data_IF_270531870064
#
_entry.id   IF_270531870064
#
_cell.length_a   1.000
_cell.length_b   1.000
_cell.length_c   1.000
_cell.angle_alpha   90.00
_cell.angle_beta   90.00
_cell.angle_gamma   90.00
#
_symmetry.space_group_name_H-M   'P 1'
#
loop_
_entity.id
_entity.type
_entity.pdbx_description
1 polymer ?
#
# COMPACT_ATOMS: atom_id res chain seq x y z
N UNK A 1 20.22 2.84 2.06
CA UNK A 1 19.17 3.41 1.11
C UNK A 1 18.10 2.46 0.67
N UNK A 2 17.09 2.47 0.80
CA UNK A 2 16.37 1.14 0.23
C UNK A 2 15.38 1.62 -1.06
N UNK A 3 14.71 0.57 -1.98
CA UNK A 3 13.86 0.84 -2.73
C UNK A 3 12.56 0.16 -2.63
N UNK A 4 11.92 0.66 -2.91
CA UNK A 4 10.34 0.63 -2.13
C UNK A 4 9.36 0.33 -3.75
N UNK A 5 10.00 -1.51 -3.99
CA UNK A 5 9.54 -2.31 -4.78
C UNK A 5 9.16 -3.56 -4.39
N UNK A 6 7.92 -4.17 -4.86
CA UNK A 6 7.66 -5.56 -4.57
C UNK A 6 7.63 -6.22 -6.01
N UNK A 7 7.96 -7.66 -5.78
CA UNK A 7 7.57 -8.59 -7.18
C UNK A 7 6.37 -9.30 -6.91
N UNK A 8 6.10 -9.40 -8.22
CA UNK A 8 4.43 -9.54 -8.12
C UNK A 8 4.00 -10.72 -9.30
N UNK A 9 4.45 -11.51 -9.28
CA UNK A 9 4.29 -12.62 -10.27
C UNK A 9 5.48 -12.76 -10.94
N UNK A 10 6.47 -12.49 -10.85
CA UNK A 10 7.86 -12.09 -11.61
C UNK A 10 7.95 -10.73 -12.01
N UNK A 11 6.66 -9.60 -11.50
CA UNK A 11 7.20 -8.31 -12.59
C UNK A 11 7.66 -7.07 -11.14
N UNK A 12 8.30 -6.22 -11.06
CA UNK A 12 8.44 -5.17 -10.04
C UNK A 12 7.46 -4.07 -10.27
N UNK A 13 6.90 -3.69 -8.93
CA UNK A 13 5.74 -2.86 -9.28
C UNK A 13 6.65 -1.64 -8.30
N UNK A 14 6.64 -0.24 -8.58
CA UNK A 14 6.92 0.58 -7.50
C UNK A 14 5.51 0.78 -6.43
N UNK A 15 5.82 0.57 -4.89
CA UNK A 15 4.94 1.20 -4.27
C UNK A 15 4.90 2.88 -4.21
N UNK A 16 5.99 3.76 -4.59
CA UNK A 16 6.12 4.85 -4.82
C UNK A 16 5.30 5.05 -5.97
N UNK A 17 4.65 4.50 -6.24
CA UNK A 17 3.56 4.89 -8.06
C UNK A 17 2.42 4.43 -7.58
N UNK A 18 2.06 3.15 -6.69
CA UNK A 18 1.09 2.81 -6.42
C UNK A 18 0.62 3.94 -5.16
N UNK A 19 1.34 4.32 -4.40
CA UNK A 19 0.90 5.38 -3.36
C UNK A 19 0.35 6.56 -4.65
N UNK A 20 1.08 7.06 -5.42
CA UNK A 20 0.64 8.32 -5.99
C UNK A 20 -0.58 7.85 -6.57
N UNK A 21 -0.80 6.54 -7.61
CA UNK A 21 -1.94 6.57 -7.80
C UNK A 21 -3.59 6.81 -6.93
N UNK A 22 -2.96 5.72 -5.45
CA UNK A 22 -3.86 5.99 -4.34
C UNK A 22 -4.21 7.44 -3.83
N UNK A 23 -3.38 8.19 -3.98
CA UNK A 23 -3.77 9.77 -3.59
C UNK A 23 -4.79 10.55 -4.52
N UNK A 24 -4.95 9.82 -5.71
CA UNK A 24 -5.60 10.21 -6.84
C UNK A 24 -6.65 10.20 -6.24
N UNK A 25 -7.27 8.75 -5.62
CA UNK A 25 -8.55 8.15 -5.80
C UNK A 25 -9.03 8.14 -3.99
N UNK A 26 -8.01 8.83 -3.18
CA UNK A 26 -8.53 8.61 -2.02
C UNK A 26 -7.83 10.23 -0.97
N UNK A 27 -9.18 10.81 -0.40
CA UNK A 27 -8.90 11.71 -0.03
C UNK A 27 -7.31 12.23 0.77
N UNK A 28 -7.01 13.31 0.73
CA UNK A 28 -5.54 13.56 1.10
C UNK A 28 -5.54 13.60 2.76
N UNK A 29 -7.03 14.08 3.64
CA UNK A 29 -7.09 13.39 4.60
C UNK A 29 -7.05 12.47 5.20
N UNK A 30 -6.79 11.44 4.49
CA UNK A 30 -6.57 9.71 4.88
C UNK A 30 -5.17 9.36 5.16
N UNK A 31 -4.64 8.85 6.07
CA UNK A 31 -3.06 8.89 5.95
C UNK A 31 -2.84 7.05 5.37
N UNK A 32 -2.27 7.10 4.55
CA UNK A 32 -1.98 5.57 3.66
C UNK A 32 -1.00 5.07 3.84
N UNK A 33 -0.29 3.92 3.43
CA UNK A 33 1.32 3.76 3.00
C UNK A 33 0.90 2.38 2.62
N UNK A 34 1.59 2.34 1.44
CA UNK A 34 1.48 0.90 0.71
C UNK A 34 2.61 0.07 1.29
N UNK A 35 2.85 -1.35 1.43
CA UNK A 35 3.46 -2.10 1.78
C UNK A 35 4.04 -3.33 1.27
N UNK A 36 4.75 -4.67 1.28
CA UNK A 36 4.77 -5.38 0.30
C UNK A 36 4.87 -6.41 1.49
N UNK A 37 4.24 -7.34 1.72
CA UNK A 37 4.05 -8.54 2.01
C UNK A 37 4.54 -9.60 1.52
N UNK A 38 4.79 -11.12 2.21
CA UNK A 38 4.99 -12.26 1.48
C UNK A 38 3.88 -12.95 0.70
N UNK A 39 3.39 -13.70 -0.08
CA UNK A 39 2.28 -13.95 -0.15
C UNK A 39 2.63 -15.23 -1.38
N UNK A 40 2.14 -16.47 -0.86
CA UNK A 40 1.90 -17.77 -1.12
C UNK A 40 2.25 -18.03 -2.14
N UNK A 41 1.10 -17.58 -3.46
CA UNK A 41 0.94 -17.45 -4.58
C UNK A 41 1.28 -16.63 -5.69
N UNK A 42 1.97 -15.82 -5.03
CA UNK A 42 2.80 -14.22 -5.91
C UNK A 42 3.94 -14.31 -5.59
N UNK A 43 4.16 -14.09 -5.03
CA UNK A 43 5.88 -14.06 -4.28
C UNK A 43 5.33 -13.05 -3.38
N UNK A 44 4.73 -12.04 -3.71
CA UNK A 44 4.77 -10.54 -2.89
C UNK A 44 3.19 -10.54 -3.08
N UNK A 45 3.06 -9.37 -1.98
CA UNK A 45 1.31 -8.79 -2.26
C UNK A 45 1.46 -7.38 -1.83
N UNK A 46 0.63 -6.25 -2.23
CA UNK A 46 0.55 -5.29 -1.64
C UNK A 46 -0.76 -4.83 -0.83
N UNK A 47 0.20 -4.18 0.12
CA UNK A 47 -1.20 -4.37 1.63
C UNK A 47 -1.23 -2.73 1.65
N UNK A 48 -2.27 -2.05 2.20
CA UNK A 48 -2.46 -0.41 2.41
C UNK A 48 -2.69 -0.43 3.78
N UNK A 49 -2.06 0.29 4.28
CA UNK A 49 -1.82 0.56 6.02
C UNK A 49 -2.45 1.93 5.86
N UNK A 50 -3.85 2.03 6.84
CA UNK A 50 -4.82 3.25 6.72
C UNK A 50 -4.98 3.93 8.17
N UNK A 51 -5.19 4.89 8.47
CA UNK A 51 -5.68 5.31 9.62
C UNK A 51 -7.42 5.65 9.38
N UNK A 52 -8.00 4.97 8.79
CA UNK A 52 -9.42 4.84 8.51
C UNK A 52 -9.84 3.84 7.49
N UNK A 53 -11.11 3.65 7.79
CA UNK A 53 -11.80 2.31 6.91
C UNK A 53 -11.86 3.11 5.41
N UNK A 54 -11.59 1.67 4.76
CA UNK A 54 -11.55 2.19 3.33
C UNK A 54 -12.69 1.70 2.96
N UNK A 55 -13.12 1.70 1.30
CA UNK A 55 -13.77 0.63 1.09
C UNK A 55 -13.05 0.15 -0.15
N UNK A 56 -12.30 -0.59 -0.43
CA UNK A 56 -11.12 -1.51 -0.91
C UNK A 56 -11.67 -1.77 -2.77
N UNK A 57 -12.91 -1.88 -2.68
CA UNK A 57 -13.47 -2.49 -3.91
C UNK A 57 -13.88 -1.22 -4.87
N UNK A 58 -14.13 -0.12 -4.22
CA UNK A 58 -14.05 0.99 -4.90
C UNK A 58 -13.41 1.75 -5.65
N UNK A 59 -11.86 1.51 -4.49
CA UNK A 59 -10.45 1.98 -4.53
C UNK A 59 -10.05 1.02 -5.58
N UNK A 60 -10.52 -0.05 -6.10
CA UNK A 60 -9.46 -0.41 -7.06
C UNK A 60 -10.11 -0.39 -8.03
N UNK A 61 -11.31 -0.53 -8.14
CA UNK A 61 -12.49 0.27 -9.74
C UNK A 61 -11.49 1.47 -9.69
N UNK A 62 -11.35 2.05 -8.99
CA UNK A 62 -11.12 4.15 -9.44
C UNK A 62 -9.37 3.97 -9.95
N UNK A 63 -9.11 2.40 -9.84
CA UNK A 63 -7.22 2.69 -9.64
C UNK A 63 -7.50 2.51 -11.51
N UNK A 64 -7.88 0.91 -11.61
CA UNK A 64 -8.36 0.56 -12.71
C UNK A 64 -8.67 1.60 -14.29
N UNK A 65 -9.63 2.51 -13.04
CA UNK A 65 -10.27 3.57 -14.28
C UNK A 65 -9.05 4.16 -14.69
N UNK A 66 -8.37 4.39 -13.88
CA UNK A 66 -6.98 5.30 -13.89
C UNK A 66 -5.71 4.97 -14.86
N UNK A 67 -6.13 3.07 -15.70
CA UNK A 67 -5.18 2.76 -16.45
C UNK A 67 -4.42 2.14 -15.74
N UNK A 68 -3.94 1.97 -14.16
CA UNK A 68 -3.34 1.26 -13.45
C UNK A 68 -3.68 0.02 -13.69
N UNK A 69 -2.04 -0.98 -13.62
CA UNK A 69 -2.40 -2.37 -13.67
C UNK A 69 -2.47 -3.17 -13.19
N UNK A 70 -3.54 -4.20 -13.24
CA UNK A 70 -4.37 -5.22 -11.87
C UNK A 70 -2.68 -5.30 -10.70
N UNK A 71 -1.62 -5.33 -11.09
CA UNK A 71 -0.71 -6.05 -10.21
C UNK A 71 -0.96 -4.92 -9.54
N UNK A 72 -0.41 -3.61 -9.58
CA UNK A 72 -0.95 -2.05 -8.86
C UNK A 72 -1.92 -2.08 -7.74
N UNK A 73 -2.66 -2.62 -7.68
CA UNK A 73 -3.66 -2.87 -6.80
C UNK A 73 -3.57 -3.22 -5.64
N UNK A 74 -4.18 -2.77 -4.58
CA UNK A 74 -3.52 -3.41 -3.16
C UNK A 74 -4.51 -4.91 -3.41
N UNK A 75 -3.65 -5.64 -2.11
CA UNK A 75 -4.48 -6.95 -2.22
C UNK A 75 -5.74 -6.75 -0.81
N UNK A 76 -5.02 -5.88 0.31
CA UNK A 76 -5.70 -6.26 1.00
C UNK A 76 -5.53 -4.51 1.92
N UNK A 77 -6.28 -4.28 2.68
CA UNK A 77 -6.08 -2.75 3.74
C UNK A 77 -5.88 -3.41 5.15
N UNK A 78 -5.53 -2.28 5.70
CA UNK A 78 -5.47 -2.50 7.57
C UNK A 78 -5.61 -1.17 8.41
N UNK A 79 -6.30 -1.08 8.98
CA UNK A 79 -6.55 0.21 9.63
C UNK A 79 -5.85 -0.10 11.13
N UNK A 80 -4.94 1.14 11.21
CA UNK A 80 -4.28 1.67 12.64
C UNK A 80 -4.63 2.89 12.87
N UNK A 81 -4.43 3.18 14.63
CA UNK A 81 -4.62 4.37 14.77
C UNK A 81 -3.71 5.85 14.12
N UNK A 82 -2.95 5.63 13.63
CA UNK A 82 -2.04 6.57 12.96
C UNK A 82 -1.02 5.88 12.12
N UNK A 83 -0.76 6.71 11.39
CA UNK A 83 0.72 5.97 10.22
C UNK A 83 1.91 6.49 11.05
N UNK A 84 2.72 5.63 11.30
CA UNK A 84 3.97 5.69 11.84
C UNK A 84 4.57 6.65 11.12
N UNK A 85 5.76 7.51 11.77
CA UNK A 85 6.20 8.68 11.06
C UNK A 85 8.00 8.52 11.60
N UNK A 86 8.91 8.88 10.79
CA UNK A 86 10.03 9.22 10.98
C UNK A 86 10.51 10.52 11.80
N UNK A 87 10.91 10.64 12.04
CA UNK A 87 11.60 12.03 12.96
C UNK A 87 11.47 13.64 12.09
N UNK A 88 11.65 13.04 11.02
CA UNK A 88 11.85 14.05 9.70
C UNK A 88 10.31 14.35 9.09
N UNK A 89 9.37 13.18 9.90
CA UNK A 89 7.71 14.05 9.22
C UNK A 89 7.41 12.58 8.26
N UNK A 90 8.50 12.21 7.55
CA UNK A 90 7.96 11.05 6.98
C UNK A 90 7.17 9.99 7.45
N UNK A 91 6.81 9.29 6.05
CA UNK A 91 5.86 7.91 6.59
C UNK A 91 7.01 6.76 7.37
N UNK A 92 7.19 6.22 8.31
CA UNK A 92 8.14 5.40 8.26
C UNK A 92 7.11 3.77 7.71
N UNK A 93 8.17 3.55 6.98
CA UNK A 93 7.66 2.30 5.95
C UNK A 93 8.04 0.80 6.59
N UNK A 94 9.28 0.84 6.81
CA UNK A 94 9.90 0.17 8.04
C UNK A 94 8.98 -0.35 8.84
N UNK A 95 8.64 0.68 9.59
CA UNK A 95 7.29 0.32 10.91
C UNK A 95 6.20 0.14 10.28
N UNK A 96 5.39 0.15 9.68
CA UNK A 96 3.98 -0.05 8.74
C UNK A 96 4.19 -1.21 8.49
N UNK A 97 5.26 -1.91 7.80
CA UNK A 97 5.22 -3.30 7.53
C UNK A 97 5.72 -3.81 8.56
N UNK A 98 6.25 -3.82 9.62
CA UNK A 98 6.35 -4.18 10.66
C UNK A 98 4.61 -4.72 11.55
N UNK A 99 4.23 -3.64 11.66
CA UNK A 99 2.66 -3.32 12.14
C UNK A 99 1.34 -4.21 10.71
N UNK A 100 2.13 -3.97 9.60
CA UNK A 100 1.40 -5.04 8.80
C UNK A 100 1.20 -6.65 8.93
N UNK A 101 2.62 -6.87 9.19
CA UNK A 101 3.17 -8.43 9.20
C UNK A 101 2.39 -9.06 10.86
N UNK A 102 2.10 -8.07 11.59
CA UNK A 102 1.51 -8.58 12.65
C UNK A 102 0.01 -8.94 12.62
N UNK A 103 -0.34 -8.14 12.35
CA UNK A 103 -2.11 -8.89 11.44
C UNK A 103 -2.20 -9.77 10.37
N UNK A 104 -0.98 -10.49 10.14
CA UNK A 104 -0.93 -11.31 8.93
C UNK A 104 -1.16 -12.74 9.63
#
# INVERSE_FOLDING_TARGET
RYSRFVKIRGEMISLAAVERALRSVISEEVGIIAVGLPDATRGEKIVLVSDRELDLTVIRKKMLDLGCQALMLPAEYQVVNSIPLLGSGKADVRRARAMAVKFQ
#
